data_IF_983368018044
#
_entry.id   IF_983368018044
#
_cell.length_a   1.000
_cell.length_b   1.000
_cell.length_c   1.000
_cell.angle_alpha   90.00
_cell.angle_beta   90.00
_cell.angle_gamma   90.00
#
_symmetry.space_group_name_H-M   'P 1'
#
loop_
_entity.id
_entity.type
_entity.pdbx_description
1 polymer ?
#
# COMPACT_ATOMS: atom_id res chain seq x y z
N UNK A 1 -35.87 45.28 37.59
CA UNK A 1 -34.37 44.74 37.77
C UNK A 1 -34.40 43.15 36.71
N UNK A 2 -33.72 43.31 35.56
CA UNK A 2 -32.45 41.93 34.97
C UNK A 2 -34.14 41.87 33.90
N UNK A 3 -34.08 42.25 32.48
CA UNK A 3 -33.87 41.47 31.73
C UNK A 3 -32.84 41.22 31.07
N UNK A 4 -32.47 39.65 30.63
CA UNK A 4 -31.95 39.39 29.90
C UNK A 4 -31.92 38.83 28.41
N UNK A 5 -30.86 39.98 27.57
CA UNK A 5 -30.36 39.98 26.22
C UNK A 5 -29.70 38.75 25.72
N UNK A 6 -30.17 37.87 25.28
CA UNK A 6 -29.56 37.29 23.68
C UNK A 6 -28.59 38.15 23.09
N UNK A 7 -27.53 37.94 22.98
CA UNK A 7 -26.84 38.39 21.65
C UNK A 7 -25.93 37.57 21.53
N UNK A 8 -24.93 37.26 20.70
CA UNK A 8 -23.48 36.96 20.11
C UNK A 8 -23.41 35.23 20.58
N UNK A 9 -24.18 34.32 19.69
CA UNK A 9 -23.81 33.18 19.15
C UNK A 9 -24.07 32.86 17.37
N UNK A 10 -23.52 34.02 16.68
CA UNK A 10 -23.90 34.28 15.19
C UNK A 10 -22.95 34.45 14.29
N UNK A 11 -21.98 34.07 14.73
CA UNK A 11 -20.34 34.73 13.60
C UNK A 11 -19.64 34.07 12.72
N UNK A 12 -19.82 32.58 13.50
CA UNK A 12 -18.74 31.58 13.23
C UNK A 12 -19.20 30.41 11.50
N UNK A 13 -20.57 30.45 11.61
CA UNK A 13 -20.69 29.92 10.23
C UNK A 13 -20.40 30.63 9.09
N UNK A 14 -20.70 31.94 9.19
CA UNK A 14 -20.52 32.60 7.51
C UNK A 14 -18.63 32.76 7.12
N UNK A 15 -17.78 32.08 7.75
CA UNK A 15 -16.80 32.01 7.24
C UNK A 15 -16.33 30.75 6.36
N UNK A 16 -17.08 29.87 7.12
CA UNK A 16 -17.28 28.61 6.15
C UNK A 16 -17.76 27.98 5.44
N UNK A 17 -18.88 29.47 4.95
CA UNK A 17 -20.00 29.13 3.69
C UNK A 17 -19.59 30.19 2.46
N UNK A 18 -18.50 30.96 3.44
CA UNK A 18 -17.74 32.34 1.77
C UNK A 18 -16.27 31.10 1.51
N UNK A 19 -15.99 30.56 1.84
CA UNK A 19 -14.78 30.13 1.32
C UNK A 19 -15.29 28.89 0.55
N UNK A 20 -16.04 28.12 0.71
CA UNK A 20 -16.85 26.92 0.15
C UNK A 20 -17.60 27.39 -1.04
N UNK A 21 -17.99 28.99 -1.54
CA UNK A 21 -18.84 29.32 -2.31
C UNK A 21 -17.67 30.24 -3.87
N UNK A 22 -16.71 30.49 -3.38
CA UNK A 22 -15.99 30.97 -4.36
C UNK A 22 -15.11 29.42 -5.59
N UNK A 23 -15.14 28.64 -5.21
CA UNK A 23 -14.52 27.39 -5.70
C UNK A 23 -16.01 26.63 -6.81
N UNK A 24 -17.48 26.42 -6.78
CA UNK A 24 -18.00 26.10 -7.43
C UNK A 24 -17.88 26.59 -8.87
N UNK A 25 -16.61 26.72 -8.97
CA UNK A 25 -17.18 26.51 -11.02
C UNK A 25 -17.01 25.37 -11.37
N UNK A 26 -18.21 25.09 -12.45
CA UNK A 26 -18.09 23.81 -13.05
C UNK A 26 -16.51 23.39 -13.52
N UNK A 27 -15.40 23.47 -12.86
CA UNK A 27 -14.09 23.38 -13.62
C UNK A 27 -13.65 21.33 -13.56
N UNK A 28 -13.58 20.87 -15.48
CA UNK A 28 -13.79 19.90 -16.01
C UNK A 28 -12.51 19.54 -15.25
N UNK A 29 -11.61 20.07 -14.72
CA UNK A 29 -10.22 19.68 -14.56
C UNK A 29 -10.03 18.97 -12.82
N UNK A 30 -9.61 18.04 -12.53
CA UNK A 30 -8.74 17.48 -11.29
C UNK A 30 -8.32 19.06 -10.45
N UNK A 31 -9.04 19.17 -8.78
CA UNK A 31 -7.97 20.23 -8.25
C UNK A 31 -6.76 19.36 -8.55
N UNK A 32 -5.26 20.56 -8.34
CA UNK A 32 -4.10 20.25 -7.87
C UNK A 32 -3.76 19.94 -6.83
N UNK A 33 -2.66 19.63 -6.40
CA UNK A 33 -2.12 19.42 -5.28
C UNK A 33 -0.68 19.75 -5.65
N UNK A 34 0.46 20.08 -4.59
CA UNK A 34 1.52 20.43 -4.27
C UNK A 34 2.12 20.11 -2.52
N UNK A 35 2.98 19.63 -2.73
CA UNK A 35 3.59 18.92 -1.58
C UNK A 35 4.65 19.52 -1.24
N UNK A 36 4.91 20.26 -0.35
CA UNK A 36 6.31 20.38 0.59
C UNK A 36 6.94 20.30 1.54
N UNK A 37 7.81 18.99 1.54
CA UNK A 37 8.51 18.27 2.62
C UNK A 37 9.45 19.57 3.18
N UNK A 38 9.85 19.34 5.04
CA UNK A 38 10.45 20.59 5.40
C UNK A 38 11.28 19.51 6.15
N UNK A 39 12.42 19.42 5.78
CA UNK A 39 13.21 18.82 7.08
C UNK A 39 14.72 18.66 6.27
N UNK A 40 15.17 18.44 7.01
CA UNK A 40 17.50 18.60 6.49
C UNK A 40 17.59 17.13 6.50
N UNK A 41 16.79 16.34 7.95
CA UNK A 41 17.31 14.98 7.37
C UNK A 41 16.47 13.62 6.36
N UNK A 42 15.46 14.40 5.37
CA UNK A 42 15.11 14.24 4.07
C UNK A 42 16.34 14.07 2.92
N UNK A 43 16.62 16.10 3.21
CA UNK A 43 17.65 16.06 2.00
C UNK A 43 19.11 15.09 2.14
N UNK A 44 19.25 14.91 3.40
CA UNK A 44 20.74 14.01 4.08
C UNK A 44 19.95 12.81 3.63
N UNK A 45 18.96 12.28 3.35
CA UNK A 45 18.72 10.39 3.25
C UNK A 45 18.69 9.32 4.20
N UNK A 46 18.84 10.48 5.72
CA UNK A 46 18.96 9.90 7.25
C UNK A 46 17.62 9.01 7.63
N UNK A 47 16.41 10.14 6.90
CA UNK A 47 14.96 9.68 6.91
C UNK A 47 14.44 9.35 5.70
N UNK A 48 13.91 7.91 5.00
CA UNK A 48 13.04 8.17 3.98
C UNK A 48 11.73 8.86 3.93
N UNK A 49 11.37 9.58 3.07
CA UNK A 49 10.19 10.34 3.32
C UNK A 49 8.93 9.31 2.76
N UNK A 50 8.54 8.90 3.95
CA UNK A 50 6.89 8.07 3.56
C UNK A 50 5.81 8.52 3.73
N UNK A 51 5.70 10.63 3.87
CA UNK A 51 4.88 11.10 4.16
C UNK A 51 4.24 11.84 2.82
N UNK A 52 5.63 11.75 2.15
CA UNK A 52 4.49 12.27 0.85
C UNK A 52 3.95 11.07 -0.27
N UNK A 53 4.80 9.93 0.10
CA UNK A 53 4.09 8.96 -0.68
C UNK A 53 2.48 8.63 -0.33
N UNK A 54 2.33 8.87 1.16
CA UNK A 54 0.84 8.47 1.81
C UNK A 54 0.15 9.70 1.49
N UNK A 55 0.25 10.68 1.59
CA UNK A 55 -0.55 11.87 1.23
C UNK A 55 -0.91 11.68 -0.59
N UNK A 56 0.37 11.64 -1.28
CA UNK A 56 -0.04 11.30 -2.78
C UNK A 56 -1.41 9.88 -3.00
N UNK A 57 -1.10 8.74 -2.22
CA UNK A 57 -2.42 8.03 -2.11
C UNK A 57 -3.51 8.30 -2.08
N UNK A 58 -3.52 9.16 -0.62
CA UNK A 58 -4.92 9.56 -0.51
C UNK A 58 -5.71 10.65 -1.09
N UNK A 59 -4.82 11.78 -1.35
CA UNK A 59 -5.53 12.98 -2.28
C UNK A 59 -5.40 12.15 -3.74
N UNK A 60 -5.01 10.89 -4.43
CA UNK A 60 -5.83 10.16 -5.82
C UNK A 60 -6.56 9.71 -5.21
N UNK A 61 -6.63 9.08 -4.48
CA UNK A 61 -8.26 8.37 -3.84
C UNK A 61 -9.88 9.72 -3.33
N UNK A 62 -8.76 10.95 -3.44
CA UNK A 62 -9.90 11.88 -3.19
C UNK A 62 -10.43 12.72 -4.73
N UNK A 63 -9.46 12.56 -5.43
CA UNK A 63 -9.68 12.30 -6.88
C UNK A 63 -9.23 13.79 -7.08
N UNK A 64 -7.57 14.16 -6.29
CA UNK A 64 -6.88 15.30 -6.29
C UNK A 64 -5.76 14.80 -7.13
N UNK A 65 -5.22 15.90 -8.06
CA UNK A 65 -4.05 15.19 -8.57
C UNK A 65 -3.30 16.15 -8.10
N UNK A 66 -2.06 15.53 -7.90
CA UNK A 66 -0.73 15.78 -6.93
C UNK A 66 0.31 16.21 -7.78
N UNK A 67 0.58 17.59 -8.41
CA UNK A 67 1.77 17.81 -9.74
C UNK A 67 2.64 18.10 -9.45
N UNK A 68 3.49 18.59 -8.11
CA UNK A 68 4.70 18.10 -7.70
C UNK A 68 5.06 18.18 -6.20
N UNK A 69 5.92 17.19 -5.97
CA UNK A 69 6.49 17.22 -4.84
C UNK A 69 7.91 17.70 -4.62
N UNK A 70 7.74 18.86 -2.98
CA UNK A 70 9.09 19.89 -3.29
C UNK A 70 9.93 19.16 -1.79
N UNK A 71 10.85 18.66 -1.84
CA UNK A 71 11.56 18.73 -0.36
C UNK A 71 12.71 19.55 -0.43
N UNK A 72 12.76 20.26 0.83
CA UNK A 72 13.52 21.68 1.05
C UNK A 72 13.94 21.77 2.49
N UNK A 73 15.41 22.30 3.02
CA UNK A 73 15.81 22.43 3.95
C UNK A 73 14.99 23.37 4.95
N UNK A 74 15.03 23.24 6.62
CA UNK A 74 14.27 24.01 7.57
C UNK A 74 15.27 25.46 7.65
N UNK A 75 14.37 26.30 6.79
CA UNK A 75 14.90 27.54 6.41
C UNK A 75 14.05 28.26 6.29
N UNK A 76 13.75 29.56 6.88
CA UNK A 76 12.90 30.39 6.80
C UNK A 76 12.67 31.17 5.27
N UNK A 77 13.46 31.26 4.63
CA UNK A 77 13.12 31.93 3.65
C UNK A 77 12.96 31.15 2.63
N UNK A 78 13.58 29.58 2.34
CA UNK A 78 13.34 28.61 1.72
C UNK A 78 11.23 28.62 1.66
N UNK A 79 11.61 27.75 2.87
CA UNK A 79 9.97 27.65 3.46
C UNK A 79 9.28 28.71 2.76
N UNK A 80 9.47 30.06 2.83
CA UNK A 80 8.86 31.22 2.64
C UNK A 80 8.22 31.04 0.69
N UNK A 81 9.50 31.34 0.21
CA UNK A 81 9.88 31.09 -1.52
C UNK A 81 9.06 29.94 -1.76
N UNK A 82 9.00 29.04 -1.21
CA UNK A 82 8.10 27.47 -1.96
C UNK A 82 6.92 27.32 -1.66
N UNK A 83 6.35 28.04 -0.54
CA UNK A 83 4.93 28.53 -0.12
C UNK A 83 4.42 28.97 -0.85
N UNK A 84 5.28 30.69 -1.39
CA UNK A 84 4.57 31.38 -1.83
C UNK A 84 4.18 30.84 -3.52
N UNK A 85 5.13 30.04 -4.09
CA UNK A 85 5.13 29.70 -5.48
C UNK A 85 4.18 28.65 -5.62
N UNK A 86 3.68 27.56 -4.23
CA UNK A 86 3.21 26.29 -4.69
C UNK A 86 1.77 26.83 -4.21
N UNK A 87 1.35 28.08 -3.48
CA UNK A 87 0.35 28.45 -3.42
C UNK A 87 -0.08 29.40 -4.71
N UNK A 88 0.54 30.15 -5.35
CA UNK A 88 0.01 30.28 -6.27
C UNK A 88 -0.39 29.45 -7.75
N UNK A 89 0.24 28.41 -7.63
CA UNK A 89 0.09 27.49 -9.05
C UNK A 89 -0.72 26.44 -8.71
N UNK A 90 -0.56 25.92 -7.60
CA UNK A 90 -1.89 24.99 -7.08
C UNK A 90 -2.83 25.06 -6.59
N UNK A 91 -3.92 23.93 -6.01
CA UNK A 91 -5.46 24.13 -5.91
C UNK A 91 -5.13 24.09 -4.12
N UNK A 92 -4.33 23.17 -3.93
CA UNK A 92 -3.96 22.61 -2.57
C UNK A 92 -2.46 22.94 -2.32
N UNK A 93 -1.80 23.47 -1.31
CA UNK A 93 -0.67 23.23 -0.92
C UNK A 93 -0.78 22.14 0.72
N UNK A 94 0.27 20.86 0.68
CA UNK A 94 0.06 20.53 1.84
C UNK A 94 1.95 20.41 1.96
N UNK A 95 2.04 20.36 3.58
CA UNK A 95 3.36 20.88 4.30
C UNK A 95 3.84 19.50 4.70
N UNK A 96 4.59 18.94 5.11
CA UNK A 96 4.97 18.17 6.44
C UNK A 96 6.33 18.53 6.87
N UNK A 97 6.21 18.39 8.03
CA UNK A 97 7.78 19.07 8.59
C UNK A 97 7.68 20.69 9.33
N UNK A 98 8.58 20.96 10.43
CA UNK A 98 8.95 22.11 11.30
C UNK A 98 8.44 22.61 11.52
N UNK A 99 7.18 21.46 12.36
CA UNK A 99 6.15 22.41 13.42
C UNK A 99 5.95 22.22 14.77
N UNK A 100 7.72 21.41 15.35
CA UNK A 100 7.52 20.96 16.39
C UNK A 100 8.12 22.24 17.53
N UNK A 101 9.03 21.42 18.43
CA UNK A 101 9.02 22.85 19.50
C UNK A 101 10.98 22.72 19.29
N UNK A 102 11.37 22.36 18.49
CA UNK A 102 12.96 22.42 17.96
C UNK A 102 13.24 24.41 17.72
N UNK A 103 14.32 24.89 17.77
CA UNK A 103 14.84 25.88 17.00
C UNK A 103 15.20 25.85 15.25
N UNK A 104 14.80 24.42 14.50
CA UNK A 104 14.42 24.36 13.24
C UNK A 104 13.36 24.05 12.94
N UNK A 105 12.70 23.94 13.86
CA UNK A 105 11.26 23.81 13.24
C UNK A 105 10.44 25.65 12.82
N UNK A 106 10.83 25.63 11.70
CA UNK A 106 10.76 27.25 11.70
C UNK A 106 9.27 27.22 10.36
N UNK A 107 8.40 26.10 10.27
CA UNK A 107 7.41 26.15 9.04
C UNK A 107 6.27 27.32 9.29
N UNK A 108 6.31 27.48 10.60
CA UNK A 108 5.05 28.92 10.75
C UNK A 108 5.50 30.16 10.32
N UNK A 109 6.32 30.67 10.75
CA UNK A 109 7.85 31.40 10.38
C UNK A 109 7.44 31.83 9.20
N UNK A 110 8.14 30.72 8.05
CA UNK A 110 8.42 30.60 6.81
C UNK A 110 6.80 31.39 6.07
N UNK A 111 5.72 30.43 7.06
CA UNK A 111 4.10 30.51 6.09
C UNK A 111 3.85 31.95 6.21
N UNK A 112 3.85 32.27 7.64
CA UNK A 112 3.84 34.15 7.85
C UNK A 112 4.36 34.98 6.85
N UNK A 113 5.65 35.08 6.75
CA UNK A 113 6.17 35.76 5.68
C UNK A 113 5.91 35.35 4.53
N UNK A 114 5.27 34.26 4.07
CA UNK A 114 4.98 34.26 2.64
C UNK A 114 3.84 34.89 2.25
N UNK A 115 2.90 35.09 3.05
CA UNK A 115 1.93 35.85 3.19
C UNK A 115 1.71 37.42 3.52
N UNK A 116 2.61 37.35 4.35
CA UNK A 116 2.98 38.85 4.43
C UNK A 116 2.24 39.28 6.44
N UNK A 117 2.08 38.38 6.86
CA UNK A 117 1.49 38.09 8.08
C UNK A 117 2.59 38.15 9.16
N UNK A 118 2.27 38.19 10.22
CA UNK A 118 3.15 37.98 11.71
C UNK A 118 2.31 37.17 12.54
N UNK A 119 3.89 36.87 13.80
CA UNK A 119 3.43 35.37 14.57
C UNK A 119 2.46 35.35 15.62
N UNK A 120 1.69 35.08 16.48
CA UNK A 120 1.02 35.27 17.54
C UNK A 120 1.19 34.20 18.13
N UNK A 121 0.86 33.84 19.58
CA UNK A 121 0.46 32.96 20.53
C UNK A 121 -1.03 32.94 20.41
N UNK A 122 -1.66 31.62 19.85
CA UNK A 122 -3.29 31.15 19.81
C UNK A 122 -3.63 30.76 20.99
N UNK A 123 -4.44 31.49 21.91
CA UNK A 123 -4.81 30.81 22.88
C UNK A 123 -5.72 29.72 22.63
N UNK A 124 -6.52 28.62 22.60
CA UNK A 124 -6.61 27.67 22.02
C UNK A 124 -5.47 26.42 21.95
N UNK A 125 -4.61 27.17 21.08
CA UNK A 125 -3.29 26.31 21.03
C UNK A 125 -2.26 26.16 21.77
N UNK A 126 -2.24 27.50 23.15
CA UNK A 126 -1.45 27.38 24.39
C UNK A 126 -2.25 26.51 25.40
N UNK A 127 -3.44 26.52 25.19
CA UNK A 127 -4.46 25.51 26.28
C UNK A 127 -3.89 24.05 25.93
N UNK A 128 -4.11 23.87 24.77
CA UNK A 128 -3.47 22.31 23.97
C UNK A 128 -2.38 22.28 24.35
N UNK A 129 -1.50 22.75 24.56
CA UNK A 129 -0.21 23.05 24.89
C UNK A 129 0.16 22.45 26.40
N UNK A 130 -0.63 23.68 27.23
CA UNK A 130 -0.34 23.01 28.06
C UNK A 130 -0.65 21.85 29.01
N UNK A 131 -2.20 21.16 28.56
CA UNK A 131 -2.29 20.05 28.58
C UNK A 131 -2.05 18.50 28.37
N UNK A 132 -1.42 18.75 26.94
CA UNK A 132 -1.15 17.96 26.27
C UNK A 132 0.81 17.30 26.98
N UNK A 133 1.42 18.73 27.33
CA UNK A 133 2.96 18.59 27.61
C UNK A 133 3.18 18.68 29.16
N UNK A 134 2.11 18.74 30.40
CA UNK A 134 1.98 19.56 31.43
C UNK A 134 2.60 20.34 31.66
N UNK A 135 2.82 21.40 30.88
CA UNK A 135 3.75 22.62 30.97
C UNK A 135 3.08 23.74 31.78
N UNK A 136 3.09 24.01 32.79
CA UNK A 136 3.44 25.31 33.94
C UNK A 136 3.99 26.69 33.69
N UNK A 137 5.13 25.89 33.04
CA UNK A 137 6.28 27.32 33.05
C UNK A 137 5.94 27.66 31.52
N UNK A 138 6.00 29.25 31.62
CA UNK A 138 5.74 30.29 30.05
C UNK A 138 6.78 30.09 29.29
N UNK A 139 8.23 29.61 29.35
CA UNK A 139 9.12 29.75 28.89
C UNK A 139 9.36 28.43 28.08
N UNK A 140 8.39 27.45 28.26
CA UNK A 140 8.84 25.96 27.59
C UNK A 140 8.81 26.35 25.98
N UNK A 141 9.94 25.71 25.77
CA UNK A 141 9.62 25.18 23.95
C UNK A 141 8.67 25.03 23.46
N UNK A 142 8.07 23.95 23.87
CA UNK A 142 6.86 23.52 23.84
C UNK A 142 5.67 24.61 23.41
N UNK A 143 5.55 26.48 23.63
CA UNK A 143 4.87 27.29 23.45
C UNK A 143 5.29 27.59 21.96
N UNK A 144 6.17 27.58 21.19
CA UNK A 144 6.40 27.65 19.71
C UNK A 144 5.79 26.79 18.69
N UNK A 145 5.38 25.65 19.46
CA UNK A 145 4.31 24.88 18.42
C UNK A 145 2.57 25.77 18.61
N UNK A 146 2.39 26.62 19.45
CA UNK A 146 0.91 28.05 19.53
C UNK A 146 1.57 29.10 18.97
N UNK A 147 2.83 29.45 18.44
CA UNK A 147 2.89 30.28 17.73
C UNK A 147 2.57 30.54 16.28
N UNK A 148 1.74 30.79 15.59
CA UNK A 148 1.37 30.93 14.46
C UNK A 148 0.82 32.25 13.89
N UNK A 149 0.70 32.07 12.73
CA UNK A 149 0.43 33.44 12.03
C UNK A 149 -0.90 33.65 12.33
N UNK A 150 -1.49 35.07 12.09
CA UNK A 150 -2.79 36.07 13.01
C UNK A 150 -3.59 35.41 11.89
N UNK A 151 -3.54 35.68 10.73
CA UNK A 151 -4.90 34.97 9.92
C UNK A 151 -5.18 33.63 9.72
N UNK A 152 -4.11 32.54 10.50
CA UNK A 152 -4.48 31.44 10.17
C UNK A 152 -6.00 30.60 11.05
N UNK A 153 -6.27 29.82 10.57
CA UNK A 153 -7.49 28.83 10.67
C UNK A 153 -6.96 27.57 11.52
N UNK A 154 -7.82 27.07 12.92
CA UNK A 154 -7.41 25.65 12.99
C UNK A 154 -8.49 24.65 12.22
N UNK A 155 -8.24 23.43 12.14
CA UNK A 155 -8.72 22.45 12.03
C UNK A 155 -8.88 20.83 12.64
N UNK A 156 -9.62 20.85 13.21
CA UNK A 156 -9.37 19.80 14.05
C UNK A 156 -10.09 18.59 13.87
N UNK A 157 -10.66 18.38 12.34
CA UNK A 157 -12.01 17.01 12.32
C UNK A 157 -13.32 16.79 12.51
N UNK A 158 -14.00 16.51 12.11
CA UNK A 158 -15.23 16.14 12.42
C UNK A 158 -14.89 15.63 14.19
N UNK A 159 -16.37 16.30 14.93
CA UNK A 159 -16.44 16.46 16.30
C UNK A 159 -15.27 16.44 17.47
N UNK A 160 -14.25 17.49 16.51
CA UNK A 160 -12.64 17.45 17.03
C UNK A 160 -12.02 16.45 17.73
N UNK A 161 -12.04 15.28 16.65
CA UNK A 161 -11.11 14.38 17.12
C UNK A 161 -9.71 14.31 17.12
N UNK A 162 -8.74 15.29 16.31
CA UNK A 162 -8.02 15.63 16.79
C UNK A 162 -7.12 16.93 17.56
N UNK A 163 -6.64 15.83 18.27
CA UNK A 163 -5.71 16.70 19.88
C UNK A 163 -4.97 17.73 19.70
N UNK A 164 -4.81 17.53 18.38
CA UNK A 164 -3.70 18.94 18.15
C UNK A 164 -4.04 18.93 16.73
N UNK A 165 -4.47 20.29 15.77
CA UNK A 165 -5.29 20.91 14.99
C UNK A 165 -4.62 20.78 13.51
N UNK A 166 -5.10 20.64 12.38
CA UNK A 166 -4.18 21.15 11.21
C UNK A 166 -4.70 22.57 11.03
N UNK A 167 -3.22 23.37 10.83
CA UNK A 167 -3.04 25.29 10.92
C UNK A 167 -3.38 25.31 9.34
N UNK A 168 -4.06 25.76 8.91
CA UNK A 168 -3.88 26.22 7.67
C UNK A 168 -4.23 28.00 7.49
N UNK A 169 -3.54 28.60 6.52
CA UNK A 169 -3.62 29.52 6.05
C UNK A 169 -3.80 29.54 4.21
N UNK A 170 -4.54 30.76 3.58
CA UNK A 170 -5.52 30.62 2.81
C UNK A 170 -5.72 29.36 2.09
N UNK A 171 -4.56 28.53 0.93
CA UNK A 171 -4.19 26.91 0.35
C UNK A 171 -3.63 25.93 1.00
N UNK A 172 -2.89 26.71 2.11
CA UNK A 172 -1.58 26.16 2.33
C UNK A 172 -2.03 25.20 3.72
N UNK A 173 -2.03 24.01 3.85
CA UNK A 173 -2.64 22.95 4.92
C UNK A 173 -1.08 22.40 5.37
N UNK A 174 -1.00 22.33 6.83
CA UNK A 174 0.64 22.19 7.97
C UNK A 174 0.32 21.20 8.39
N UNK A 175 0.86 20.05 8.30
CA UNK A 175 1.08 18.92 9.01
C UNK A 175 2.47 18.64 9.61
N UNK A 176 2.44 17.61 10.59
CA UNK A 176 4.08 17.05 11.37
C UNK A 176 4.43 16.21 10.40
N UNK A 177 6.49 16.92 11.10
CA UNK A 177 6.87 15.97 10.12
C UNK A 177 6.92 14.40 10.49
N UNK A 178 6.67 14.33 11.63
CA UNK A 178 6.58 12.43 12.84
C UNK A 178 5.75 11.76 11.22
N UNK A 179 5.93 10.77 10.55
CA UNK A 179 4.81 10.42 10.00
C UNK A 179 3.53 9.55 10.61
N UNK A 180 3.89 9.26 11.91
CA UNK A 180 2.87 8.88 13.53
C UNK A 180 1.84 10.33 13.08
N UNK A 181 2.17 10.80 13.51
CA UNK A 181 1.62 12.27 13.20
C UNK A 181 0.66 12.87 12.30
N UNK A 182 1.68 12.26 11.09
CA UNK A 182 1.25 12.99 9.71
C UNK A 182 0.66 12.13 9.47
N UNK A 183 0.43 10.82 8.95
CA UNK A 183 -0.41 9.92 8.62
C UNK A 183 -1.79 9.62 9.67
N UNK A 184 -1.93 9.81 10.92
CA UNK A 184 -3.04 10.15 12.04
C UNK A 184 -3.88 11.39 11.12
N UNK A 185 -3.31 12.67 11.13
CA UNK A 185 -3.99 13.85 11.33
C UNK A 185 -4.05 13.60 9.65
N UNK A 186 -3.30 13.47 8.82
CA UNK A 186 -3.98 13.51 7.18
C UNK A 186 -5.18 12.47 7.08
N UNK A 187 -4.70 11.28 7.52
CA UNK A 187 -5.61 10.28 7.61
C UNK A 187 -7.19 10.71 7.84
N UNK A 188 -7.18 11.23 8.90
CA UNK A 188 -8.41 11.78 9.47
C UNK A 188 -9.30 12.60 8.59
N UNK A 189 -8.22 13.68 8.63
CA UNK A 189 -8.78 15.08 7.40
C UNK A 189 -9.04 14.95 5.96
N UNK A 190 -8.18 14.01 5.09
CA UNK A 190 -8.05 14.19 4.22
C UNK A 190 -8.97 14.03 2.90
N UNK A 191 -9.87 13.38 3.14
CA UNK A 191 -11.47 13.36 2.83
C UNK A 191 -12.37 14.37 3.26
N UNK A 192 -12.42 14.99 4.45
CA UNK A 192 -12.82 16.27 4.61
C UNK A 192 -12.70 17.33 4.26
N UNK A 193 -11.37 17.65 3.61
CA UNK A 193 -10.57 18.77 3.03
C UNK A 193 -10.58 18.62 1.60
N UNK A 194 -10.39 17.74 1.07
CA UNK A 194 -9.91 17.17 -0.22
C UNK A 194 -11.05 16.47 -1.36
N UNK A 195 -11.79 15.90 -0.74
CA UNK A 195 -12.74 14.89 -1.27
C UNK A 195 -13.40 15.64 -2.21
N UNK A 196 -13.18 14.76 -3.62
CA UNK A 196 -14.04 15.62 -4.79
C UNK A 196 -15.09 14.89 -5.21
N UNK A 197 -15.95 14.80 -6.22
CA UNK A 197 -16.47 14.03 -7.45
C UNK A 197 -16.26 13.51 -8.38
N UNK A 198 -14.77 13.48 -8.45
CA UNK A 198 -13.86 12.75 -9.87
C UNK A 198 -13.26 12.04 -8.98
N UNK A 199 -12.68 10.78 -9.80
CA UNK A 199 -12.16 9.85 -10.21
C UNK A 199 -11.58 9.86 -11.11
N UNK A 200 -9.69 9.23 -10.66
CA UNK A 200 -9.00 8.64 -11.76
C UNK A 200 -9.35 7.24 -12.29
N UNK A 201 -9.87 7.19 -13.79
CA UNK A 201 -9.32 5.88 -14.13
C UNK A 201 -8.07 5.33 -14.72
N UNK A 202 -7.91 4.10 -14.06
CA UNK A 202 -6.83 2.64 -14.46
C UNK A 202 -6.60 2.20 -14.36
N UNK A 203 -5.39 1.55 -15.68
CA UNK A 203 -5.95 0.04 -16.17
C UNK A 203 -4.69 -0.33 -16.15
N UNK A 204 -4.71 -1.36 -16.09
CA UNK A 204 -2.98 -2.55 -16.72
C UNK A 204 -3.11 -3.28 -17.32
N UNK A 205 -2.07 -3.69 -18.64
CA UNK A 205 -1.82 -4.47 -19.56
C UNK A 205 -0.93 -5.38 -19.08
N UNK A 206 -0.41 -6.44 -19.67
CA UNK A 206 1.16 -7.24 -19.11
C UNK A 206 0.97 -8.31 -20.28
N UNK A 207 2.48 -7.78 -20.50
CA UNK A 207 3.45 -8.39 -22.13
C UNK A 207 4.75 -9.08 -21.61
N UNK A 208 4.34 -9.94 -22.43
CA UNK A 208 5.63 -11.07 -22.72
C UNK A 208 6.81 -10.14 -23.77
N UNK A 209 6.97 -9.19 -23.77
CA UNK A 209 7.25 -8.49 -24.77
C UNK A 209 8.59 -7.54 -23.86
N UNK A 210 9.75 -7.32 -24.06
CA UNK A 210 10.65 -6.42 -23.82
C UNK A 210 9.90 -4.55 -24.15
N UNK A 211 10.93 -3.80 -23.48
CA UNK A 211 10.07 -2.43 -24.03
C UNK A 211 10.06 -2.24 -25.11
N UNK A 212 11.69 -2.12 -25.92
CA UNK A 212 11.88 -2.02 -27.13
C UNK A 212 10.61 -2.24 -28.19
N UNK A 213 10.11 -3.29 -27.82
CA UNK A 213 9.26 -3.89 -29.03
C UNK A 213 7.53 -3.12 -29.02
N UNK A 214 7.56 -2.58 -27.99
CA UNK A 214 6.17 -1.47 -28.23
C UNK A 214 6.12 -0.20 -27.69
N UNK A 215 7.48 0.41 -27.49
CA UNK A 215 7.66 1.67 -27.41
C UNK A 215 7.30 2.45 -28.33
N UNK A 216 7.54 2.24 -29.37
CA UNK A 216 6.91 3.03 -31.16
C UNK A 216 5.72 3.12 -30.91
N UNK A 217 4.73 2.15 -30.46
CA UNK A 217 3.08 1.68 -30.34
C UNK A 217 2.42 2.85 -29.38
N UNK A 218 3.32 2.65 -27.90
CA UNK A 218 3.21 3.77 -26.74
C UNK A 218 3.63 5.28 -27.01
N UNK A 219 4.18 5.65 -28.00
CA UNK A 219 4.45 6.94 -28.55
C UNK A 219 3.26 7.54 -29.79
N UNK A 220 2.79 6.81 -30.30
CA UNK A 220 1.84 6.62 -31.42
C UNK A 220 0.84 7.00 -30.54
N UNK A 221 0.21 6.11 -29.70
CA UNK A 221 -0.81 6.20 -28.47
C UNK A 221 -1.08 7.46 -27.65
N UNK A 222 0.26 7.99 -26.78
CA UNK A 222 0.33 9.00 -26.22
C UNK A 222 0.16 10.36 -27.23
N UNK A 223 0.44 10.35 -27.97
CA UNK A 223 0.50 11.24 -29.32
C UNK A 223 -1.11 11.46 -29.75
N UNK A 224 -2.16 10.30 -29.67
CA UNK A 224 -3.37 9.89 -29.93
C UNK A 224 -4.56 10.32 -28.99
N UNK A 225 -3.88 10.02 -27.79
CA UNK A 225 -4.29 10.41 -26.37
C UNK A 225 -4.09 11.07 -25.55
N UNK A 226 -3.59 12.85 -25.87
CA UNK A 226 -3.41 13.25 -24.93
C UNK A 226 -3.44 13.75 -23.08
N UNK A 227 -4.63 13.15 -23.12
CA UNK A 227 -4.98 12.87 -21.91
C UNK A 227 -4.87 11.77 -21.23
N UNK A 228 -4.29 10.65 -21.94
CA UNK A 228 -4.39 9.89 -21.55
C UNK A 228 -2.72 9.17 -21.12
N UNK A 229 -2.04 8.77 -19.78
CA UNK A 229 -1.06 8.61 -19.42
C UNK A 229 -0.27 7.18 -19.88
N UNK A 230 0.12 6.88 -20.47
CA UNK A 230 0.53 5.27 -20.40
C UNK A 230 1.98 5.30 -19.44
N UNK A 231 2.41 4.23 -19.08
CA UNK A 231 4.06 4.06 -17.72
C UNK A 231 3.87 2.57 -18.28
N UNK A 232 5.55 2.88 -18.85
CA UNK A 232 5.51 1.20 -18.94
C UNK A 232 6.81 0.75 -17.96
N UNK A 233 6.83 -0.35 -17.53
CA UNK A 233 7.18 -1.15 -16.42
C UNK A 233 8.03 -2.75 -16.72
N UNK A 234 9.31 -2.08 -17.02
CA UNK A 234 10.21 -3.13 -16.98
C UNK A 234 9.78 -4.49 -16.29
N UNK A 235 9.76 -5.49 -16.12
CA UNK A 235 10.06 -6.67 -14.66
C UNK A 235 11.13 -7.70 -15.08
N UNK A 236 12.38 -7.84 -14.06
CA UNK A 236 13.30 -8.59 -14.58
C UNK A 236 12.83 -9.80 -13.24
N UNK A 237 13.38 -10.99 -14.14
CA UNK A 237 13.22 -12.24 -13.10
C UNK A 237 11.59 -12.67 -13.16
N UNK A 238 10.65 -11.95 -14.35
CA UNK A 238 9.69 -12.59 -14.26
C UNK A 238 9.19 -13.51 -15.52
N UNK A 239 8.79 -14.78 -14.94
CA UNK A 239 8.70 -16.20 -16.53
C UNK A 239 7.60 -15.99 -17.10
N UNK A 240 6.46 -14.73 -16.67
CA UNK A 240 5.17 -14.86 -17.41
C UNK A 240 5.23 -13.61 -18.03
N UNK A 241 5.92 -12.56 -17.40
CA UNK A 241 5.62 -11.08 -18.41
C UNK A 241 6.73 -10.40 -18.35
N UNK A 242 7.36 -9.73 -19.11
CA UNK A 242 8.98 -9.14 -19.22
C UNK A 242 8.15 -7.56 -19.07
N UNK A 243 7.26 -7.20 -19.44
CA UNK A 243 6.28 -5.50 -18.78
C UNK A 243 5.09 -5.83 -18.57
N UNK A 244 4.64 -4.74 -17.76
CA UNK A 244 3.53 -4.62 -17.61
C UNK A 244 3.33 -3.01 -18.45
N UNK A 245 2.13 -2.31 -18.72
CA UNK A 245 1.80 -0.96 -19.09
C UNK A 245 0.42 -0.60 -18.33
N UNK A 246 0.74 0.65 -17.37
CA UNK A 246 0.11 1.04 -16.61
C UNK A 246 -0.80 2.33 -17.71
N UNK A 247 -2.33 2.46 -17.90
CA UNK A 247 -2.92 2.89 -18.76
C UNK A 247 -3.98 4.19 -18.03
N UNK A 248 -3.68 5.46 -17.98
CA UNK A 248 -4.20 6.41 -16.53
C UNK A 248 -4.73 7.42 -17.53
N UNK A 249 -6.10 7.81 -16.68
CA UNK A 249 -6.59 9.28 -17.25
C UNK A 249 -7.67 9.86 -16.00
N UNK A 250 -8.45 11.21 -16.46
CA UNK A 250 -9.67 11.24 -15.64
C UNK A 250 -10.74 11.25 -16.30
N UNK A 251 -10.66 10.09 -17.95
CA UNK A 251 -12.22 9.77 -18.56
C UNK A 251 -11.94 8.02 -18.50
N UNK A 252 -12.82 7.76 -17.44
CA UNK A 252 -13.20 6.16 -18.19
C UNK A 252 -13.28 5.53 -19.45
N UNK A 253 -13.82 6.26 -20.36
CA UNK A 253 -14.07 6.16 -21.70
C UNK A 253 -12.74 6.14 -22.40
N UNK A 254 -12.20 6.79 -21.81
CA UNK A 254 -10.94 7.45 -22.86
C UNK A 254 -10.01 6.24 -22.57
N UNK A 255 -9.80 5.99 -21.20
CA UNK A 255 -8.91 4.98 -20.75
C UNK A 255 -9.52 3.46 -21.27
N UNK A 256 -10.96 3.33 -21.93
CA UNK A 256 -10.97 1.99 -22.45
C UNK A 256 -10.69 2.14 -23.59
N UNK A 257 -11.27 3.40 -24.41
CA UNK A 257 -10.78 3.58 -25.50
C UNK A 257 -9.31 3.37 -25.96
N UNK A 258 -8.53 3.87 -25.43
CA UNK A 258 -6.80 4.08 -25.45
C UNK A 258 -6.32 2.32 -25.18
N UNK A 259 -6.71 1.55 -24.31
CA UNK A 259 -6.79 0.44 -23.53
C UNK A 259 -7.06 -0.83 -25.00
N UNK A 260 -8.05 -0.35 -25.81
CA UNK A 260 -8.58 -0.96 -26.44
C UNK A 260 -7.64 -1.34 -27.91
N UNK A 261 -6.98 0.40 -28.29
CA UNK A 261 -6.42 0.66 -29.15
C UNK A 261 -4.93 -0.39 -29.25
N UNK A 262 -4.45 -0.48 -27.65
CA UNK A 262 -3.08 -0.68 -27.13
C UNK A 262 -2.89 -1.98 -27.77
N UNK A 263 -3.72 -2.75 -27.14
CA UNK A 263 -4.16 -3.97 -27.27
C UNK A 263 -4.05 -4.74 -29.16
N UNK A 264 -5.12 -3.44 -29.60
CA UNK A 264 -5.27 -3.84 -31.44
C UNK A 264 -4.11 -4.15 -31.85
N UNK A 265 -2.96 -2.64 -31.67
CA UNK A 265 -1.71 -2.21 -32.26
C UNK A 265 -0.64 -3.51 -31.64
N UNK A 266 -0.77 -3.64 -30.56
CA UNK A 266 0.54 -4.67 -29.59
C UNK A 266 0.42 -6.19 -30.50
N UNK A 267 -0.83 -6.30 -30.54
CA UNK A 267 -1.38 -8.03 -31.11
C UNK A 267 -1.57 -8.92 -29.76
N UNK A 268 -2.07 -10.05 -30.22
CA UNK A 268 -2.58 -10.86 -28.75
C UNK A 268 -1.75 -11.57 -28.41
N UNK A 269 -0.12 -12.36 -29.54
CA UNK A 269 0.95 -12.81 -28.90
C UNK A 269 1.48 -12.43 -27.77
N UNK A 270 1.70 -11.26 -27.90
CA UNK A 270 2.34 -10.82 -27.09
C UNK A 270 1.60 -10.35 -26.04
N UNK A 271 0.21 -10.45 -25.82
CA UNK A 271 -0.68 -10.09 -24.24
C UNK A 271 -0.76 -11.04 -23.60
N UNK A 272 -0.35 -10.73 -22.13
CA UNK A 272 -0.22 -12.08 -21.12
C UNK A 272 -1.47 -11.70 -20.08
N UNK A 273 -2.31 -12.50 -19.33
CA UNK A 273 -3.68 -12.14 -19.04
C UNK A 273 -2.29 -12.25 -17.22
N UNK A 274 -2.48 -11.84 -16.53
CA UNK A 274 -2.15 -11.63 -14.91
C UNK A 274 -2.98 -11.26 -13.94
N UNK A 275 -3.15 -11.91 -12.92
CA UNK A 275 -3.90 -11.59 -12.03
C UNK A 275 -2.78 -11.61 -10.48
N UNK A 276 -2.80 -9.95 -10.11
CA UNK A 276 -1.41 -10.02 -9.09
C UNK A 276 -2.10 -10.38 -7.77
N UNK A 277 -3.38 -10.61 -7.47
CA UNK A 277 -4.54 -11.10 -6.76
C UNK A 277 -5.35 -11.94 -6.56
N UNK A 278 -4.67 -13.55 -7.14
CA UNK A 278 -5.37 -14.79 -7.36
C UNK A 278 -6.05 -14.73 -5.95
N UNK A 279 -5.68 -14.42 -4.76
CA UNK A 279 -6.19 -14.49 -3.23
C UNK A 279 -7.52 -14.33 -2.86
N UNK A 280 -7.85 -12.72 -3.99
CA UNK A 280 -8.85 -12.41 -3.61
C UNK A 280 -10.33 -12.89 -4.37
N UNK A 281 -11.55 -13.30 -3.48
CA UNK A 281 -12.50 -13.98 -4.41
C UNK A 281 -11.98 -15.13 -4.72
N UNK A 282 -10.88 -15.95 -4.24
CA UNK A 282 -10.17 -17.32 -4.11
C UNK A 282 -11.38 -18.50 -4.47
N UNK A 283 -12.10 -18.31 -3.89
CA UNK A 283 -13.57 -19.54 -4.41
C UNK A 283 -14.31 -19.30 -5.15
N UNK A 284 -14.60 -18.12 -5.75
CA UNK A 284 -15.04 -17.86 -6.86
C UNK A 284 -14.41 -18.33 -8.13
N UNK A 285 -13.15 -17.80 -7.98
CA UNK A 285 -12.46 -18.12 -9.20
C UNK A 285 -11.81 -19.62 -9.14
N UNK A 286 -11.77 -20.43 -7.87
CA UNK A 286 -11.75 -21.67 -7.87
C UNK A 286 -13.18 -22.38 -8.52
N UNK A 287 -14.00 -21.88 -8.27
CA UNK A 287 -15.75 -22.94 -8.66
C UNK A 287 -15.36 -22.60 -10.99
N UNK A 288 -15.32 -21.38 -11.07
CA UNK A 288 -15.12 -20.89 -12.22
C UNK A 288 -13.80 -22.04 -12.81
N UNK A 289 -13.05 -22.31 -12.20
CA UNK A 289 -12.24 -23.22 -12.85
C UNK A 289 -12.77 -24.49 -13.06
N UNK A 290 -13.42 -25.09 -12.00
CA UNK A 290 -13.79 -26.77 -11.78
C UNK A 290 -15.07 -26.35 -13.48
N UNK A 291 -15.66 -25.54 -13.06
CA UNK A 291 -16.91 -25.45 -14.58
C UNK A 291 -16.21 -25.71 -15.87
N UNK A 292 -14.78 -25.36 -16.17
CA UNK A 292 -14.29 -25.18 -17.31
C UNK A 292 -13.22 -26.39 -17.64
N UNK A 293 -13.11 -26.40 -16.53
CA UNK A 293 -12.07 -28.11 -16.54
C UNK A 293 -13.19 -29.57 -16.67
N UNK A 294 -12.54 -30.03 -17.83
CA UNK A 294 -13.35 -31.82 -18.14
C UNK A 294 -12.75 -32.75 -16.86
N UNK A 295 -11.91 -32.71 -16.41
CA UNK A 295 -11.49 -33.57 -15.57
C UNK A 295 -11.39 -33.12 -14.01
N UNK A 296 -11.97 -32.40 -13.19
CA UNK A 296 -12.09 -31.54 -12.06
C UNK A 296 -11.43 -32.65 -10.74
N UNK A 297 -11.67 -33.95 -10.89
CA UNK A 297 -11.83 -34.65 -9.63
C UNK A 297 -10.43 -34.57 -8.79
N UNK A 298 -9.38 -34.38 -9.10
CA UNK A 298 -8.00 -34.59 -8.53
C UNK A 298 -7.82 -33.27 -7.96
N UNK A 299 -8.63 -32.20 -8.67
CA UNK A 299 -8.31 -30.73 -7.59
C UNK A 299 -9.21 -30.79 -6.74
N UNK A 300 -10.62 -31.40 -6.95
CA UNK A 300 -11.44 -31.23 -5.69
C UNK A 300 -10.97 -32.55 -4.61
N UNK A 301 -10.80 -33.60 -4.55
CA UNK A 301 -9.97 -34.36 -3.95
C UNK A 301 -8.86 -33.59 -3.24
N UNK A 302 -8.10 -32.86 -3.74
CA UNK A 302 -6.54 -32.22 -3.07
C UNK A 302 -7.38 -30.66 -2.29
N UNK A 303 -8.50 -30.33 -2.74
CA UNK A 303 -9.03 -29.26 -1.58
C UNK A 303 -9.53 -29.95 -0.73
N UNK A 304 -10.47 -31.23 -0.74
CA UNK A 304 -11.49 -31.74 0.78
C UNK A 304 -10.06 -32.36 1.53
N UNK A 305 -8.55 -32.94 0.91
CA UNK A 305 -8.10 -33.39 1.64
C UNK A 305 -7.42 -32.26 2.57
N UNK A 306 -6.99 -30.93 2.01
CA UNK A 306 -6.68 -29.77 2.59
C UNK A 306 -8.22 -29.44 3.93
N UNK A 307 -9.36 -29.28 3.33
CA UNK A 307 -9.90 -28.96 4.32
C UNK A 307 -10.07 -30.34 5.59
N UNK A 308 -10.19 -31.29 5.44
CA UNK A 308 -9.37 -32.18 6.29
C UNK A 308 -8.64 -32.04 7.40
N UNK A 309 -7.57 -31.52 6.94
CA UNK A 309 -6.40 -31.02 7.93
C UNK A 309 -7.02 -30.06 8.55
N UNK A 310 -7.31 -29.01 7.91
CA UNK A 310 -7.39 -27.80 8.63
C UNK A 310 -8.88 -27.87 9.80
N UNK A 311 -9.85 -28.48 8.97
CA UNK A 311 -10.55 -28.29 9.83
C UNK A 311 -10.26 -29.13 11.23
N UNK A 312 -9.29 -30.00 11.77
CA UNK A 312 -9.31 -30.34 13.17
C UNK A 312 -8.23 -29.74 13.89
N UNK A 313 -7.33 -29.13 12.87
CA UNK A 313 -5.94 -28.76 13.91
C UNK A 313 -5.44 -27.72 13.00
N UNK A 314 -5.42 -26.82 12.55
CA UNK A 314 -4.79 -25.85 11.90
C UNK A 314 -3.24 -25.40 12.28
N UNK A 315 -2.69 -25.28 13.59
CA UNK A 315 -2.06 -24.99 14.06
C UNK A 315 -0.95 -26.09 14.08
N UNK A 316 -1.01 -27.00 13.73
CA UNK A 316 -0.41 -28.27 13.68
C UNK A 316 0.32 -28.45 12.23
N UNK A 317 -0.24 -27.78 11.32
CA UNK A 317 0.09 -28.17 9.93
C UNK A 317 1.02 -26.54 9.62
N UNK A 318 2.26 -26.95 8.69
CA UNK A 318 3.03 -26.31 8.39
C UNK A 318 3.58 -26.49 6.80
N UNK A 319 3.67 -25.84 5.79
CA UNK A 319 3.66 -25.73 4.17
C UNK A 319 5.35 -25.84 4.09
N UNK A 320 6.41 -26.35 3.32
CA UNK A 320 7.06 -26.30 2.91
C UNK A 320 7.20 -25.46 1.66
N UNK A 321 7.88 -23.77 1.82
CA UNK A 321 8.14 -23.43 0.46
C UNK A 321 9.09 -23.16 0.18
N UNK A 322 9.45 -23.21 -1.50
CA UNK A 322 10.79 -23.91 -1.97
C UNK A 322 10.66 -22.27 -3.76
N UNK A 323 9.89 -21.98 -3.40
CA UNK A 323 9.55 -20.90 -4.54
C UNK A 323 8.81 -21.59 -5.98
N UNK A 324 8.87 -22.86 -5.99
CA UNK A 324 8.44 -23.76 -6.65
C UNK A 324 6.29 -23.47 -6.94
N UNK A 325 6.45 -23.66 -8.33
CA UNK A 325 4.69 -23.70 -8.79
C UNK A 325 3.63 -24.41 -7.83
N UNK A 326 4.27 -26.04 -7.18
CA UNK A 326 4.08 -26.68 -6.72
C UNK A 326 3.70 -26.32 -5.42
N UNK A 327 4.81 -26.02 -4.94
CA UNK A 327 4.25 -24.73 -3.44
C UNK A 327 3.66 -23.58 -3.04
N UNK A 328 3.18 -22.97 -4.13
CA UNK A 328 2.53 -21.54 -4.40
C UNK A 328 0.81 -22.45 -4.70
N UNK A 329 0.95 -23.89 -5.10
CA UNK A 329 -0.55 -24.01 -5.69
C UNK A 329 -1.06 -24.84 -3.77
N UNK A 330 0.03 -25.52 -3.01
CA UNK A 330 -0.22 -25.97 -1.59
C UNK A 330 -0.76 -24.60 -0.84
N UNK A 331 -0.21 -23.82 -1.10
CA UNK A 331 -0.66 -22.42 -0.36
C UNK A 331 -2.06 -21.89 -0.67
N UNK A 332 -2.52 -21.73 -2.04
CA UNK A 332 -3.38 -21.35 -2.67
C UNK A 332 -4.62 -21.98 -2.38
N UNK A 333 -4.12 -24.01 -1.72
CA UNK A 333 -5.26 -24.58 -1.64
C UNK A 333 -5.59 -24.33 -0.21
N UNK A 334 -4.29 -24.29 0.44
CA UNK A 334 -4.22 -24.32 2.40
C UNK A 334 -5.06 -22.82 2.80
N UNK A 335 -4.99 -22.06 1.67
CA UNK A 335 -6.00 -20.87 2.07
C UNK A 335 -7.13 -20.74 1.64
N UNK A 336 -7.45 -21.34 0.38
CA UNK A 336 -8.88 -22.04 -0.03
C UNK A 336 -9.52 -22.76 1.08
N UNK A 337 -9.11 -23.19 1.28
CA UNK A 337 -9.66 -24.23 2.83
C UNK A 337 -9.80 -23.72 4.11
N UNK A 338 -9.03 -23.08 4.75
CA UNK A 338 -9.20 -22.16 5.97
C UNK A 338 -10.39 -21.04 5.02
N UNK A 339 -9.79 -20.67 4.46
CA UNK A 339 -11.35 -19.49 3.27
C UNK A 339 -12.78 -20.40 3.46
N UNK A 340 -12.88 -21.17 3.47
CA UNK A 340 -13.96 -22.09 3.40
C UNK A 340 -14.50 -22.95 4.57
N UNK A 341 -13.82 -23.05 5.55
CA UNK A 341 -13.99 -23.48 7.20
C UNK A 341 -13.64 -22.36 8.07
N UNK A 342 -14.02 -21.04 7.64
CA UNK A 342 -13.66 -19.79 8.33
C UNK A 342 -13.04 -19.95 10.12
N UNK A 343 -11.84 -20.24 9.28
CA UNK A 343 -10.55 -20.60 10.60
C UNK A 343 -9.97 -19.49 10.29
N UNK A 344 -9.97 -18.71 12.06
CA UNK A 344 -8.74 -17.45 11.79
C UNK A 344 -7.45 -17.79 12.46
N UNK A 345 -6.78 -18.38 11.47
CA UNK A 345 -5.32 -19.30 11.96
C UNK A 345 -4.85 -18.74 10.73
N UNK A 346 -3.95 -17.78 11.06
CA UNK A 346 -2.64 -17.50 9.50
C UNK A 346 -2.19 -19.05 9.41
N UNK A 347 -1.89 -19.24 7.98
CA UNK A 347 -1.18 -20.67 7.70
C UNK A 347 0.51 -20.22 7.97
N UNK A 348 0.93 -20.91 7.54
CA UNK A 348 2.66 -21.16 8.74
C UNK A 348 3.00 -21.66 7.60
N UNK A 349 4.30 -21.38 6.59
CA UNK A 349 5.49 -21.77 5.96
C UNK A 349 7.00 -21.92 6.54
N UNK A 350 7.25 -22.92 5.99
CA UNK A 350 9.08 -22.77 6.55
C UNK A 350 9.88 -22.83 4.86
N UNK A 351 10.35 -22.20 5.18
CA UNK A 351 11.56 -22.17 3.58
C UNK A 351 12.89 -21.98 4.34
N UNK A 352 14.22 -22.73 3.30
CA UNK A 352 14.82 -23.29 3.69
C UNK A 352 16.02 -21.76 2.49
N UNK A 353 17.01 -21.11 3.32
CA UNK A 353 17.41 -20.03 3.34
C UNK A 353 18.32 -20.42 1.89
N UNK A 354 17.99 -19.37 0.72
CA UNK A 354 17.84 -20.03 -1.10
C UNK A 354 19.50 -19.81 -1.67
N UNK A 355 19.65 -20.65 -2.50
CA UNK A 355 20.18 -21.20 -3.40
C UNK A 355 20.07 -19.22 -4.23
N UNK A 356 20.83 -18.86 -5.73
CA UNK A 356 21.02 -17.81 -5.92
C UNK A 356 19.45 -17.35 -6.91
N UNK A 357 18.69 -18.33 -6.91
CA UNK A 357 17.61 -17.79 -7.72
C UNK A 357 16.09 -17.71 -6.67
N UNK A 358 16.38 -17.48 -5.95
CA UNK A 358 14.87 -17.39 -4.76
C UNK A 358 15.58 -15.60 -4.44
N UNK A 359 14.59 -14.76 -4.91
CA UNK A 359 14.34 -13.50 -4.83
C UNK A 359 13.30 -13.38 -3.31
N UNK A 360 14.76 -12.76 -2.55
CA UNK A 360 13.71 -12.22 -1.51
C UNK A 360 12.52 -11.44 -1.30
N UNK A 361 12.35 -10.32 -2.49
CA UNK A 361 10.86 -10.22 -2.81
C UNK A 361 9.86 -11.44 -3.48
N UNK A 362 9.87 -12.69 -3.73
CA UNK A 362 8.98 -13.31 -3.66
C UNK A 362 8.49 -14.19 -2.63
N UNK A 363 9.20 -13.97 -1.79
CA UNK A 363 9.07 -14.46 0.03
C UNK A 363 8.30 -13.50 0.40
N UNK A 364 8.67 -11.90 0.43
CA UNK A 364 8.00 -11.21 1.12
C UNK A 364 6.90 -11.06 0.31
N UNK A 365 6.96 -11.28 -0.96
CA UNK A 365 4.99 -10.78 -1.47
C UNK A 365 4.19 -11.63 -1.15
N UNK A 366 4.43 -13.53 -1.07
CA UNK A 366 3.44 -14.74 -0.70
C UNK A 366 3.44 -14.41 0.57
N UNK A 367 3.96 -14.12 1.61
CA UNK A 367 3.62 -13.36 2.93
C UNK A 367 2.63 -12.58 3.02
N UNK A 368 3.15 -11.32 2.36
CA UNK A 368 2.16 -10.42 2.52
C UNK A 368 0.85 -10.93 1.49
N UNK A 369 1.02 -11.50 0.55
CA UNK A 369 -0.79 -11.67 -0.28
C UNK A 369 -1.35 -13.03 0.42
N UNK A 370 -0.87 -13.84 1.08
CA UNK A 370 -1.60 -14.92 1.93
C UNK A 370 -1.47 -14.63 3.64
N UNK A 371 -1.08 -13.81 4.21
CA UNK A 371 -1.10 -13.12 5.37
C UNK A 371 -0.47 -14.71 6.46
N UNK A 372 0.80 -14.72 5.90
CA UNK A 372 1.18 -16.10 6.35
C UNK A 372 2.58 -15.80 7.76
N UNK A 373 2.42 -16.98 8.50
CA UNK A 373 3.50 -17.04 9.41
C UNK A 373 4.83 -17.57 8.40
N UNK A 374 5.95 -17.11 8.56
CA UNK A 374 7.15 -17.67 8.04
C UNK A 374 8.28 -18.10 9.27
N UNK A 375 8.86 -19.45 8.92
CA UNK A 375 10.04 -19.91 9.75
C UNK A 375 11.21 -19.54 8.28
N UNK A 376 12.28 -19.17 8.96
CA UNK A 376 13.26 -19.08 7.70
C UNK A 376 14.30 -20.36 8.62
N UNK A 377 15.13 -21.14 7.60
CA UNK A 377 15.87 -21.93 8.09
C UNK A 377 17.41 -21.52 7.99
N UNK A 378 18.51 -21.48 8.54
CA UNK A 378 19.76 -20.77 8.51
C UNK A 378 20.22 -21.36 7.57
N UNK A 379 20.84 -22.85 8.20
CA UNK A 379 21.88 -23.14 7.58
C UNK A 379 21.19 -25.24 7.12
N UNK A 380 22.00 -25.47 8.64
CA UNK A 380 21.80 -27.05 8.76
C UNK A 380 20.14 -27.24 9.03
N UNK A 381 19.60 -28.20 7.84
CA UNK A 381 18.53 -28.61 8.25
C UNK A 381 17.96 -29.28 9.49
N UNK A 382 18.85 -30.22 9.53
CA UNK A 382 18.66 -31.61 10.56
C UNK A 382 18.65 -30.52 12.07
N UNK A 383 19.40 -29.58 12.19
CA UNK A 383 19.58 -28.90 13.48
C UNK A 383 18.47 -27.36 13.45
N UNK A 384 17.81 -26.97 12.57
CA UNK A 384 16.76 -26.48 12.02
C UNK A 384 15.44 -26.76 11.87
N UNK A 385 15.29 -27.94 11.64
CA UNK A 385 13.65 -28.79 12.15
C UNK A 385 14.03 -29.45 13.75
N UNK A 386 15.38 -29.83 14.52
CA UNK A 386 15.24 -29.83 15.26
C UNK A 386 14.68 -28.74 16.79
N UNK A 387 15.20 -27.40 15.76
CA UNK A 387 15.27 -26.09 16.51
C UNK A 387 13.24 -25.77 16.66
N UNK A 388 13.05 -25.85 15.02
CA UNK A 388 11.54 -25.94 14.66
C UNK A 388 10.20 -26.81 15.96
N UNK A 389 11.26 -28.04 16.18
CA UNK A 389 10.19 -28.63 17.31
C UNK A 389 10.39 -27.94 18.43
N UNK A 390 11.75 -27.74 18.81
CA UNK A 390 11.94 -26.94 20.57
C UNK A 390 10.84 -25.56 20.44
N UNK A 391 10.96 -24.93 19.39
CA UNK A 391 10.34 -23.82 19.62
C UNK A 391 8.44 -24.00 19.18
N UNK A 392 8.20 -24.68 18.64
CA UNK A 392 6.72 -25.80 17.87
C UNK A 392 6.65 -26.62 17.88
N UNK A 393 6.62 -27.50 19.26
CA UNK A 393 5.80 -28.39 19.79
C UNK A 393 5.15 -29.40 19.31
N UNK A 394 4.30 -28.58 18.80
CA UNK A 394 2.07 -28.58 18.10
C UNK A 394 2.44 -29.18 16.89
N UNK A 395 3.72 -28.95 16.40
CA UNK A 395 3.65 -29.23 14.80
C UNK A 395 3.94 -30.20 14.51
N UNK A 396 2.91 -31.19 13.76
CA UNK A 396 2.80 -32.38 13.33
C UNK A 396 2.71 -32.91 11.80
N UNK A 397 2.52 -31.96 10.79
CA UNK A 397 2.18 -31.92 9.86
C UNK A 397 2.97 -31.35 8.61
N UNK A 398 4.34 -32.01 8.26
CA UNK A 398 4.54 -31.09 6.45
C UNK A 398 3.93 -31.30 5.59
N UNK A 399 3.11 -30.21 5.24
CA UNK A 399 2.45 -30.25 3.37
C UNK A 399 3.84 -29.89 2.44
N UNK A 400 4.02 -30.34 1.44
CA UNK A 400 4.98 -30.29 0.61
C UNK A 400 3.90 -30.55 -1.01
N UNK A 401 4.36 -29.64 -2.10
CA UNK A 401 4.19 -29.61 -3.52
C UNK A 401 5.03 -30.38 -4.23
N UNK A 402 6.08 -31.17 -3.73
CA UNK A 402 7.22 -31.74 -4.92
C UNK A 402 6.78 -33.57 -4.06
N UNK A 403 7.42 -34.46 -4.99
CA UNK A 403 7.90 -35.65 -4.54
C UNK A 403 8.68 -35.91 -3.34
N UNK A 404 8.16 -36.60 -2.52
CA UNK A 404 8.55 -36.93 -0.97
C UNK A 404 10.25 -37.28 -0.75
N UNK A 405 10.94 -38.05 -2.02
CA UNK A 405 11.69 -38.38 -2.48
C UNK A 405 12.72 -37.17 -2.58
N UNK A 406 12.36 -36.60 -4.01
CA UNK A 406 13.31 -34.78 -4.36
C UNK A 406 13.00 -33.99 -3.06
N UNK A 407 12.33 -33.82 -1.99
CA UNK A 407 12.10 -32.88 -0.92
C UNK A 407 13.06 -34.13 0.39
N UNK A 408 13.11 -35.13 0.37
CA UNK A 408 13.94 -35.68 1.50
C UNK A 408 15.89 -35.26 0.62
N UNK A 409 15.91 -35.67 -0.52
CA UNK A 409 17.42 -34.91 -0.67
C UNK A 409 17.45 -33.88 -1.06
N UNK A 410 17.05 -33.31 -1.17
CA UNK A 410 16.99 -31.12 -1.06
C UNK A 410 17.00 -30.98 0.68
N UNK A 411 16.40 -32.18 1.78
CA UNK A 411 16.08 -31.51 3.00
C UNK A 411 17.51 -32.17 3.10
N UNK A 412 18.33 -33.19 2.11
CA UNK A 412 19.78 -33.93 3.51
C UNK A 412 19.45 -35.15 4.31
N UNK A 413 18.36 -35.90 3.72
CA UNK A 413 17.64 -36.80 4.53
C UNK A 413 17.76 -38.46 3.39
N UNK A 414 18.30 -39.19 3.87
CA UNK A 414 18.89 -40.94 3.17
C UNK A 414 18.30 -41.65 3.74
N UNK A 415 17.79 -41.68 4.95
CA UNK A 415 16.62 -42.68 5.73
C UNK A 415 15.15 -43.06 4.43
N UNK A 416 15.04 -44.08 3.80
CA UNK A 416 14.43 -45.09 3.16
C UNK A 416 13.29 -45.43 3.61
N UNK A 417 12.69 -45.37 4.93
CA UNK A 417 11.89 -46.19 5.80
C UNK A 417 11.25 -45.30 6.51
N UNK A 418 11.62 -43.97 6.81
CA UNK A 418 10.45 -42.90 8.09
C UNK A 418 9.67 -41.97 7.33
N UNK A 419 8.89 -41.97 7.62
CA UNK A 419 7.22 -41.20 6.53
C UNK A 419 7.52 -39.82 7.71
N UNK A 420 8.37 -39.59 8.16
CA UNK A 420 8.82 -38.30 8.81
C UNK A 420 10.26 -37.66 8.95
N UNK A 421 9.87 -36.85 9.46
CA UNK A 421 11.10 -35.70 9.46
C UNK A 421 11.31 -35.40 11.07
N UNK A 422 11.97 -35.73 11.94
CA UNK A 422 11.45 -35.31 13.36
C UNK A 422 10.14 -36.32 13.93
N UNK A 423 9.45 -35.12 14.18
CA UNK A 423 8.13 -35.52 14.20
C UNK A 423 7.01 -35.27 13.35
N UNK A 424 7.15 -34.64 12.10
CA UNK A 424 6.65 -34.55 11.58
C UNK A 424 6.54 -34.92 10.55
N UNK A 425 4.85 -35.54 10.43
CA UNK A 425 4.38 -36.85 8.98
C UNK A 425 4.46 -35.60 7.78
N UNK A 426 4.68 -36.24 6.71
CA UNK A 426 5.08 -35.54 5.45
C UNK A 426 3.65 -35.93 4.63
N UNK A 427 3.50 -34.92 4.07
CA UNK A 427 2.35 -35.71 3.28
C UNK A 427 2.33 -34.48 1.79
N UNK A 428 1.59 -35.11 0.88
CA UNK A 428 1.70 -34.33 -0.55
C UNK A 428 0.59 -34.10 -0.95
N UNK A 429 -0.19 -32.89 -0.93
CA UNK A 429 -1.91 -32.91 -1.28
C UNK A 429 -1.77 -33.04 -2.92
N UNK A 430 -0.99 -32.81 -3.51
CA UNK A 430 -0.59 -33.06 -5.39
C UNK A 430 -0.12 -34.15 -5.70
N UNK A 431 0.08 -35.31 -4.76
CA UNK A 431 0.61 -36.58 -5.33
C UNK A 431 -0.12 -37.18 -6.47
N UNK A 432 -1.48 -36.53 -6.45
CA UNK A 432 -2.01 -37.57 -8.32
C UNK A 432 -1.90 -36.21 -9.20
N UNK A 433 -1.15 -35.26 -8.67
CA UNK A 433 -1.08 -34.53 -9.89
C UNK A 433 -0.35 -34.74 -11.07
N UNK A 434 -0.43 -35.00 -12.44
CA UNK A 434 0.34 -34.88 -13.15
C UNK A 434 0.80 -33.47 -13.77
N UNK A 435 2.07 -32.80 -14.34
CA UNK A 435 2.50 -32.13 -14.65
C UNK A 435 1.70 -30.95 -15.58
N UNK A 436 0.84 -31.50 -16.21
CA UNK A 436 0.01 -31.01 -17.45
C UNK A 436 -1.15 -30.75 -16.02
N UNK A 437 -1.59 -31.01 -14.86
CA UNK A 437 -2.71 -30.41 -13.96
C UNK A 437 -2.44 -29.11 -13.36
N UNK A 438 -0.72 -29.39 -12.94
CA UNK A 438 -0.14 -28.11 -12.34
C UNK A 438 -0.10 -27.48 -13.12
N UNK A 439 0.47 -27.04 -14.90
CA UNK A 439 0.20 -26.36 -15.22
C UNK A 439 -1.08 -25.12 -15.73
N UNK A 440 -2.15 -26.54 -16.27
CA UNK A 440 -3.32 -25.90 -15.76
C UNK A 440 -4.34 -25.27 -15.37
N UNK A 441 -4.03 -25.62 -13.71
CA UNK A 441 -4.06 -24.99 -12.60
C UNK A 441 -3.37 -23.90 -12.24
N UNK A 442 -2.05 -23.46 -12.63
CA UNK A 442 -1.03 -22.63 -12.19
C UNK A 442 -1.78 -21.05 -13.10
N UNK A 443 -2.23 -21.96 -14.34
CA UNK A 443 -2.57 -20.42 -15.66
C UNK A 443 -3.87 -20.50 -15.73
N UNK A 444 -4.37 -21.17 -15.27
CA UNK A 444 -5.42 -20.30 -14.93
C UNK A 444 -5.92 -19.79 -13.64
N UNK A 445 -5.96 -20.10 -13.28
CA UNK A 445 -5.42 -18.53 -11.41
C UNK A 445 -4.25 -17.82 -11.34
N UNK A 446 -3.64 -17.80 -12.84
CA UNK A 446 -2.64 -16.82 -12.78
C UNK A 446 -1.36 -17.18 -11.73
N UNK A 447 -1.28 -18.00 -11.16
CA UNK A 447 -0.03 -18.32 -9.82
C UNK A 447 0.97 -18.31 -10.91
N UNK A 448 2.13 -17.49 -10.04
CA UNK A 448 3.66 -17.22 -10.27
C UNK A 448 4.24 -18.74 -10.50
N UNK A 449 5.21 -18.85 -11.64
CA UNK A 449 5.86 -19.62 -12.62
C UNK A 449 7.16 -19.74 -12.37
N UNK A 450 7.57 -20.85 -11.76
CA UNK A 450 9.21 -20.66 -12.09
C UNK A 450 9.94 -21.29 -13.44
#
# INVERSE_FOLDING_TARGET
MFHIRQHTLRNSTKSYQYLLRSWIHDNIEHPSAGLIIIGNEILKARVKDTNSHYACDLLYKCGVKVQKISVISDDVEEIKKEIKKFSKNYTHVITSGGIGPTHDDVTYEGLAKAFDDSLHYHSRLVEIIKDKFDVKNPTSPNYKMAYIPTKASLIFGKEDNLRYPCITLENVYIFPGSPIFFEKSFGILCKQLFLTNKSFAKDEIYLNAKEELFANTLTILSNKFPNVSFGSYPVNNNSYYKAFITIESDNIEETEKAKQQLCNLIGSDLLVKNDNNPHIDSLTKYKNFLQKCEESYVYEETLECLMKFYHHQPEKIVIYFDGSTESQIVIYFAYLANTILDVDNKLQIICAKLSPQNDKQLIEDIVKRYNLNIYMLESDLSNDIKKLNTVKPQLEILLVGTEEKKLRETLGYHSKNDQAIGQLKISNPLHRWTQEDIRVFARFLLLPFT
#
